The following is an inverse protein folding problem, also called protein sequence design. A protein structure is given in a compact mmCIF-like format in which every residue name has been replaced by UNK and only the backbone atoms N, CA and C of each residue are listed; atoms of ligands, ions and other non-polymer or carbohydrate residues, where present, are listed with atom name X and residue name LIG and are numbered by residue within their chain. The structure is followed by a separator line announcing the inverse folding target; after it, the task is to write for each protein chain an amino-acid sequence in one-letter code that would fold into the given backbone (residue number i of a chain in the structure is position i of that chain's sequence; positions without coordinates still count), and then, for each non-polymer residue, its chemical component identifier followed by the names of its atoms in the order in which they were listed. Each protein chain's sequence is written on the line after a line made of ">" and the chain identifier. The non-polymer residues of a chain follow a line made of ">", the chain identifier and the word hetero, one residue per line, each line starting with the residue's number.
data_IF_073429581761
#
_entry.id   IF_073429581761
#
_cell.length_a   1.000
_cell.length_b   1.000
_cell.length_c   1.000
_cell.angle_alpha   90.00
_cell.angle_beta   90.00
_cell.angle_gamma   90.00
#
_symmetry.space_group_name_H-M   'P 1'
#
loop_
_entity.id
_entity.type
_entity.pdbx_description
1 polymer ?
#
# COMPACT_ATOMS: atom_id res chain seq x y z
N UNK A 1 21.62 -6.59 -9.88
CA UNK A 1 20.31 -6.99 -10.37
C UNK A 1 20.31 -6.00 -11.60
N UNK A 2 19.67 -6.23 -12.91
CA UNK A 2 19.55 -6.22 -14.07
C UNK A 2 18.74 -5.06 -14.16
N UNK A 3 18.49 -3.77 -14.77
CA UNK A 3 17.67 -3.20 -15.25
C UNK A 3 16.34 -3.26 -15.45
N UNK A 4 16.16 -4.61 -16.38
CA UNK A 4 14.93 -5.57 -16.66
C UNK A 4 14.59 -6.51 -15.28
N UNK A 5 14.99 -6.18 -14.15
CA UNK A 5 14.80 -6.57 -12.64
C UNK A 5 13.77 -5.71 -12.18
N UNK A 6 14.24 -4.29 -11.92
CA UNK A 6 13.72 -3.43 -11.61
C UNK A 6 12.55 -2.62 -12.27
N UNK A 7 12.59 -2.57 -13.54
CA UNK A 7 11.34 -2.58 -14.62
C UNK A 7 10.37 -3.74 -14.59
N UNK A 8 10.87 -5.05 -14.52
CA UNK A 8 10.01 -6.26 -14.31
C UNK A 8 9.17 -6.08 -12.79
N UNK A 9 9.83 -5.73 -11.74
CA UNK A 9 9.33 -5.29 -10.33
C UNK A 9 8.21 -4.53 -10.33
N UNK A 10 8.23 -3.37 -10.96
CA UNK A 10 7.40 -2.35 -11.02
C UNK A 10 6.44 -2.52 -12.19
N UNK A 11 6.77 -3.50 -12.97
CA UNK A 11 5.47 -3.91 -14.24
C UNK A 11 5.00 -5.19 -13.05
N UNK A 12 5.49 -5.79 -12.85
CA UNK A 12 4.67 -6.80 -12.02
C UNK A 12 3.52 -6.19 -11.03
N UNK A 13 4.26 -5.34 -10.35
CA UNK A 13 3.49 -4.64 -9.57
C UNK A 13 2.16 -4.10 -10.06
N UNK A 14 2.35 -3.06 -10.92
CA UNK A 14 1.55 -2.29 -11.76
C UNK A 14 0.52 -3.84 -12.68
N UNK A 15 0.74 -4.49 -12.65
CA UNK A 15 -0.30 -5.75 -13.35
C UNK A 15 -1.01 -6.19 -12.00
N UNK A 16 -0.28 -6.29 -10.82
CA UNK A 16 -0.91 -6.75 -9.74
C UNK A 16 -1.79 -5.94 -9.10
N UNK A 17 -1.50 -4.88 -8.88
CA UNK A 17 -2.54 -3.37 -8.69
C UNK A 17 -4.07 -3.42 -9.52
N UNK A 18 -3.41 -3.66 -10.66
CA UNK A 18 -4.33 -3.52 -11.78
C UNK A 18 -6.01 -4.34 -11.24
N UNK A 19 -6.90 -3.21 -11.56
CA UNK A 19 -7.96 -3.83 -11.38
C UNK A 19 -8.62 -5.41 -12.16
N UNK A 20 -7.93 -4.87 -13.42
CA UNK A 20 -8.73 -6.18 -14.43
C UNK A 20 -8.17 -7.36 -14.03
N UNK A 21 -6.63 -7.71 -13.47
CA UNK A 21 -5.94 -8.82 -13.45
C UNK A 21 -6.61 -9.82 -13.19
N UNK A 22 -7.01 -10.08 -12.01
CA UNK A 22 -7.61 -11.09 -10.92
C UNK A 22 -9.01 -11.54 -11.35
N UNK A 23 -9.76 -10.74 -11.84
CA UNK A 23 -10.64 -10.86 -12.24
C UNK A 23 -10.92 -11.43 -13.86
N UNK A 24 -9.94 -10.86 -14.37
CA UNK A 24 -9.48 -11.63 -15.80
C UNK A 24 -9.26 -12.89 -15.73
N UNK A 25 -8.12 -13.39 -14.86
CA UNK A 25 -7.62 -14.43 -14.74
C UNK A 25 -8.46 -15.86 -14.38
N UNK A 26 -9.33 -15.20 -13.26
CA UNK A 26 -10.79 -16.22 -13.00
C UNK A 26 -11.54 -16.38 -14.21
N UNK A 27 -12.00 -15.28 -14.78
CA UNK A 27 -12.59 -15.25 -16.26
C UNK A 27 -11.89 -16.33 -17.33
N UNK A 28 -10.75 -16.41 -17.78
CA UNK A 28 -10.25 -17.09 -18.33
C UNK A 28 -10.13 -18.39 -17.44
N UNK A 29 -9.85 -18.70 -16.73
CA UNK A 29 -10.19 -20.28 -15.83
C UNK A 29 -11.65 -20.88 -16.34
N UNK A 30 -12.37 -20.03 -15.92
CA UNK A 30 -14.09 -20.11 -15.90
C UNK A 30 -14.12 -20.26 -17.66
N UNK A 31 -13.67 -19.81 -18.50
CA UNK A 31 -13.96 -19.80 -20.10
C UNK A 31 -13.26 -21.24 -20.70
N UNK A 32 -11.61 -21.69 -20.22
CA UNK A 32 -11.18 -22.99 -20.07
C UNK A 32 -12.18 -23.95 -19.72
N UNK A 33 -12.67 -23.76 -18.12
CA UNK A 33 -14.18 -24.49 -17.99
C UNK A 33 -15.51 -24.80 -18.62
N UNK A 34 -15.60 -23.83 -18.99
CA UNK A 34 -16.58 -24.28 -20.02
C UNK A 34 -16.24 -24.92 -21.61
N UNK A 35 -15.22 -24.58 -22.14
CA UNK A 35 -14.67 -25.18 -23.15
C UNK A 35 -14.34 -26.65 -22.98
N UNK A 36 -13.59 -27.08 -21.72
CA UNK A 36 -13.61 -28.37 -20.79
C UNK A 36 -14.88 -29.57 -20.71
N UNK A 37 -15.83 -28.65 -19.99
CA UNK A 37 -17.08 -29.35 -20.13
C UNK A 37 -17.88 -29.78 -21.14
N UNK A 38 -18.04 -28.84 -21.93
CA UNK A 38 -18.58 -28.76 -23.28
C UNK A 38 -18.09 -30.25 -24.13
N UNK A 39 -16.80 -30.26 -24.04
CA UNK A 39 -15.78 -31.36 -25.01
C UNK A 39 -16.37 -32.31 -24.46
N UNK A 40 -16.33 -32.61 -23.00
CA UNK A 40 -16.44 -33.52 -22.64
C UNK A 40 -18.47 -34.48 -22.87
N UNK A 41 -19.33 -33.31 -22.55
CA UNK A 41 -20.42 -33.52 -23.00
C UNK A 41 -20.54 -33.74 -24.26
N UNK A 42 -19.96 -33.51 -25.14
CA UNK A 42 -20.50 -34.06 -27.09
C UNK A 42 -19.40 -35.10 -26.72
N UNK A 43 -18.06 -35.96 -26.50
CA UNK A 43 -17.85 -36.81 -25.87
C UNK A 43 -18.86 -37.92 -25.35
N UNK A 44 -19.68 -37.77 -24.42
CA UNK A 44 -20.74 -38.46 -23.78
C UNK A 44 -21.86 -38.92 -24.83
N UNK A 45 -21.70 -37.27 -25.33
CA UNK A 45 -23.08 -37.54 -26.29
C UNK A 45 -22.74 -38.24 -27.31
N UNK A 46 -22.03 -38.23 -27.85
CA UNK A 46 -21.80 -39.24 -28.89
C UNK A 46 -21.58 -40.84 -28.62
N UNK A 47 -21.02 -41.46 -27.30
CA UNK A 47 -21.26 -42.41 -26.88
C UNK A 47 -22.44 -43.31 -25.99
N UNK A 48 -23.38 -42.22 -25.80
CA UNK A 48 -24.73 -42.35 -25.67
C UNK A 48 -25.33 -43.23 -27.14
N UNK A 49 -25.15 -42.00 -27.59
CA UNK A 49 -25.72 -42.45 -29.07
C UNK A 49 -25.40 -43.17 -29.85
N UNK A 50 -24.51 -44.01 -29.72
CA UNK A 50 -23.91 -45.34 -30.02
C UNK A 50 -24.26 -46.62 -29.29
N UNK A 51 -24.52 -46.52 -28.13
CA UNK A 51 -24.60 -47.77 -27.44
C UNK A 51 -26.30 -48.53 -26.93
N UNK A 52 -26.98 -46.94 -26.65
CA UNK A 52 -28.40 -47.60 -26.37
C UNK A 52 -29.16 -46.53 -26.91
N UNK A 53 -30.40 -46.82 -27.51
CA UNK A 53 -31.45 -45.35 -27.64
C UNK A 53 -31.60 -44.62 -26.47
N UNK A 54 -31.13 -43.30 -26.57
CA UNK A 54 -31.81 -42.27 -25.24
C UNK A 54 -33.04 -42.43 -24.10
N UNK A 55 -33.29 -43.18 -23.12
CA UNK A 55 -34.22 -43.07 -22.39
C UNK A 55 -34.70 -41.81 -22.08
N UNK A 56 -33.60 -40.44 -21.91
CA UNK A 56 -33.76 -39.38 -21.08
C UNK A 56 -33.56 -38.38 -22.11
N UNK A 57 -34.64 -38.43 -23.32
CA UNK A 57 -35.22 -36.89 -24.33
C UNK A 57 -35.90 -36.06 -23.17
N UNK A 58 -35.17 -35.56 -22.20
CA UNK A 58 -35.40 -34.26 -21.99
C UNK A 58 -34.69 -33.77 -23.13
N UNK A 59 -35.42 -32.72 -23.45
CA UNK A 59 -35.27 -31.69 -24.65
C UNK A 59 -34.36 -30.95 -24.11
N UNK A 60 -33.11 -30.79 -25.32
CA UNK A 60 -32.04 -29.83 -24.50
C UNK A 60 -32.48 -28.38 -24.91
N UNK A 61 -33.44 -28.32 -25.17
CA UNK A 61 -34.08 -26.92 -24.89
C UNK A 61 -34.24 -26.70 -23.55
N UNK A 62 -34.47 -27.42 -22.44
CA UNK A 62 -34.88 -26.78 -21.20
C UNK A 62 -33.09 -26.60 -20.47
N UNK A 63 -32.15 -27.76 -20.80
CA UNK A 63 -31.32 -27.22 -19.80
C UNK A 63 -30.24 -25.40 -20.89
N UNK A 64 -30.50 -25.39 -22.25
CA UNK A 64 -30.44 -24.12 -22.95
C UNK A 64 -31.46 -23.04 -21.98
N UNK A 65 -32.56 -22.91 -21.43
CA UNK A 65 -33.26 -22.16 -21.27
C UNK A 65 -32.68 -21.81 -19.75
N UNK A 66 -32.44 -22.99 -19.08
CA UNK A 66 -31.68 -22.96 -17.44
C UNK A 66 -30.21 -21.87 -17.67
N UNK A 67 -29.36 -22.21 -18.69
CA UNK A 67 -28.36 -21.58 -19.37
C UNK A 67 -28.47 -20.19 -19.13
N UNK A 68 -29.45 -19.98 -19.99
CA UNK A 68 -30.18 -18.32 -20.55
C UNK A 68 -31.05 -17.63 -19.28
N UNK A 69 -31.28 -18.55 -18.59
CA UNK A 69 -31.98 -18.10 -17.16
C UNK A 69 -30.90 -17.78 -15.75
N UNK A 70 -29.60 -18.33 -16.15
CA UNK A 70 -29.02 -18.12 -15.36
C UNK A 70 -28.02 -17.20 -15.81
N UNK A 71 -27.52 -17.05 -16.97
CA UNK A 71 -26.54 -16.03 -17.67
C UNK A 71 -27.08 -13.92 -17.40
N UNK A 72 -28.35 -14.63 -17.22
CA UNK A 72 -29.16 -12.91 -17.85
C UNK A 72 -29.58 -12.82 -16.00
N UNK A 73 -29.74 -13.97 -14.81
CA UNK A 73 -29.04 -13.42 -13.60
C UNK A 73 -27.93 -12.85 -13.33
N UNK A 74 -27.34 -13.56 -13.71
CA UNK A 74 -25.77 -13.16 -13.27
C UNK A 74 -25.34 -11.91 -14.03
N UNK A 75 -25.87 -11.49 -15.18
CA UNK A 75 -25.21 -10.20 -16.18
C UNK A 75 -26.30 -8.90 -15.06
N UNK A 76 -27.05 -9.06 -14.56
CA UNK A 76 -27.60 -8.16 -13.69
C UNK A 76 -27.00 -7.83 -12.41
N UNK A 77 -26.79 -9.00 -11.70
CA UNK A 77 -25.89 -8.72 -10.83
C UNK A 77 -24.78 -8.48 -10.87
N UNK A 78 -23.83 -8.90 -11.97
CA UNK A 78 -22.48 -8.39 -12.26
C UNK A 78 -22.73 -6.35 -11.97
N UNK A 79 -23.79 -5.86 -12.91
CA UNK A 79 -24.38 -4.32 -12.95
C UNK A 79 -24.55 -3.71 -11.61
N UNK A 80 -25.16 -4.66 -10.57
CA UNK A 80 -25.48 -4.28 -9.26
C UNK A 80 -23.84 -4.05 -8.74
N UNK A 81 -22.95 -5.28 -8.78
CA UNK A 81 -22.00 -5.37 -7.92
C UNK A 81 -20.58 -4.03 -8.20
N UNK A 82 -21.05 -4.05 -9.76
CA UNK A 82 -19.82 -2.88 -10.33
C UNK A 82 -20.70 -1.36 -9.66
N UNK A 83 -21.98 -1.38 -10.30
CA UNK A 83 -22.77 -0.04 -9.18
C UNK A 83 -22.34 0.20 -7.98
N UNK A 84 -22.09 -1.07 -6.58
CA UNK A 84 -22.31 -0.86 -5.74
C UNK A 84 -20.47 -0.49 -5.10
N UNK A 85 -19.66 -1.03 -5.96
CA UNK A 85 -17.89 -0.93 -5.85
C UNK A 85 -18.15 0.93 -6.35
N UNK A 86 -18.61 1.03 -7.61
CA UNK A 86 -18.38 2.74 -7.22
C UNK A 86 -18.71 3.46 -6.39
N UNK A 87 -20.35 3.21 -5.74
CA UNK A 87 -20.97 4.04 -5.03
C UNK A 87 -19.64 3.60 -3.31
N UNK A 88 -19.23 2.45 -3.13
CA UNK A 88 -17.80 2.40 -2.34
C UNK A 88 -17.12 3.85 -2.51
N UNK A 89 -17.08 3.14 -3.69
CA UNK A 89 -15.55 4.56 -4.03
C UNK A 89 -15.76 5.97 -3.75
N UNK A 90 -16.66 5.82 -4.41
CA UNK A 90 -17.42 7.60 -3.89
C UNK A 90 -17.17 8.06 -2.63
N UNK A 91 -18.14 7.04 -1.36
CA UNK A 91 -17.90 7.39 -0.51
C UNK A 91 -16.63 7.47 0.37
N UNK A 92 -16.08 6.58 0.17
CA UNK A 92 -14.10 6.58 0.22
C UNK A 92 -13.95 7.99 -0.12
N UNK A 93 -13.86 8.15 -0.69
CA UNK A 93 -13.02 9.31 -1.47
C UNK A 93 -14.06 10.53 -1.02
N UNK A 94 -14.84 10.74 -0.38
CA UNK A 94 -15.80 11.82 0.58
C UNK A 94 -15.54 11.79 1.63
N UNK A 95 -15.70 10.64 2.07
CA UNK A 95 -15.25 10.62 4.24
C UNK A 95 -13.78 10.13 4.26
N UNK A 96 -13.22 9.54 3.50
CA UNK A 96 -11.18 9.48 3.70
C UNK A 96 -10.32 10.13 3.10
N UNK A 97 -11.20 10.76 2.03
CA UNK A 97 -10.22 11.56 1.08
C UNK A 97 -9.24 10.85 -0.25
N UNK A 98 -8.78 11.36 -0.96
CA UNK A 98 -8.17 10.42 -2.26
C UNK A 98 -7.20 9.72 -2.13
N UNK A 99 -6.22 10.27 -1.12
CA UNK A 99 -5.10 8.85 -0.44
C UNK A 99 -5.41 7.94 0.09
N UNK A 100 -6.92 7.65 0.28
CA UNK A 100 -7.40 6.32 1.09
C UNK A 100 -8.02 5.89 -0.30
N UNK A 101 -8.73 6.07 -0.89
CA UNK A 101 -9.48 5.74 -2.63
C UNK A 101 -8.33 4.65 -2.73
N UNK A 102 -7.09 4.96 -3.46
CA UNK A 102 -6.03 3.72 -4.02
C UNK A 102 -6.27 2.34 -3.15
N UNK A 103 -6.69 2.22 -1.71
CA UNK A 103 -6.57 1.24 -1.16
C UNK A 103 -7.90 0.28 -1.37
N UNK A 104 -9.02 0.96 -1.17
CA UNK A 104 -10.01 0.34 -1.86
C UNK A 104 -9.89 -0.33 -3.47
N UNK A 105 -9.73 0.42 -4.74
CA UNK A 105 -9.42 0.08 -5.56
C UNK A 105 -8.80 -0.96 -5.97
N UNK A 106 -7.22 -1.51 -4.76
CA UNK A 106 -6.91 -2.71 -4.69
C UNK A 106 -7.44 -3.83 -3.71
N UNK A 107 -8.74 -3.70 -3.75
CA UNK A 107 -9.30 -5.05 -2.39
C UNK A 107 -9.73 -6.02 -3.45
N UNK A 108 -8.74 -6.89 -3.21
CA UNK A 108 -9.04 -8.20 -3.29
C UNK A 108 -10.45 -8.98 -3.23
N UNK A 109 -10.81 -9.02 -2.19
CA UNK A 109 -12.20 -9.20 -2.02
C UNK A 109 -13.03 -8.70 -3.20
N UNK A 110 -13.27 -7.52 -3.27
CA UNK A 110 -14.32 -6.76 -4.44
C UNK A 110 -13.80 -7.73 -5.92
N UNK A 111 -12.60 -7.58 -6.42
CA UNK A 111 -12.31 -8.44 -7.72
C UNK A 111 -12.36 -9.71 -8.11
N UNK A 112 -12.02 -10.66 -6.74
CA UNK A 112 -12.61 -12.05 -6.91
C UNK A 112 -14.21 -12.22 -7.12
N UNK A 113 -14.79 -11.68 -6.28
CA UNK A 113 -16.32 -11.45 -6.23
C UNK A 113 -16.93 -10.73 -8.05
N UNK A 114 -16.02 -9.96 -8.21
CA UNK A 114 -16.49 -9.28 -9.65
C UNK A 114 -16.18 -10.34 -10.90
N UNK A 115 -14.69 -11.00 -10.62
CA UNK A 115 -14.30 -12.49 -10.85
C UNK A 115 -15.29 -13.68 -11.24
N UNK A 116 -15.59 -14.16 -10.31
CA UNK A 116 -16.57 -15.49 -10.40
C UNK A 116 -18.20 -14.54 -10.92
N UNK A 117 -18.99 -13.72 -10.40
CA UNK A 117 -19.63 -13.47 -11.76
C UNK A 117 -19.78 -13.44 -13.25
N UNK A 118 -18.45 -12.26 -13.39
CA UNK A 118 -18.30 -12.36 -15.04
C UNK A 118 -17.88 -13.86 -15.57
N UNK A 119 -16.53 -14.43 -14.90
CA UNK A 119 -16.17 -15.65 -15.18
C UNK A 119 -17.51 -16.89 -15.20
N UNK A 120 -18.85 -16.42 -14.62
CA UNK A 120 -19.85 -17.65 -14.28
C UNK A 120 -20.34 -16.92 -15.61
N UNK A 121 -20.69 -15.95 -15.75
CA UNK A 121 -21.88 -15.42 -16.76
C UNK A 121 -20.56 -15.62 -18.24
N UNK A 122 -19.91 -15.85 -18.44
CA UNK A 122 -18.60 -16.60 -19.61
C UNK A 122 -19.10 -17.51 -20.18
N UNK A 123 -19.17 -18.22 -19.06
CA UNK A 123 -19.28 -20.01 -19.21
C UNK A 123 -19.94 -20.08 -19.72
N UNK A 124 -21.48 -19.38 -19.02
CA UNK A 124 -22.79 -19.68 -19.82
C UNK A 124 -22.61 -19.61 -20.69
N UNK A 125 -22.32 -18.43 -21.37
CA UNK A 125 -22.61 -18.22 -23.01
C UNK A 125 -21.55 -18.80 -23.85
N UNK A 126 -20.52 -19.10 -22.99
CA UNK A 126 -19.68 -20.29 -24.26
C UNK A 126 -20.41 -21.24 -24.27
N UNK A 127 -20.87 -22.29 -23.38
CA UNK A 127 -21.90 -23.42 -23.23
C UNK A 127 -22.85 -22.91 -24.24
N UNK A 128 -23.76 -21.82 -23.47
CA UNK A 128 -24.77 -21.64 -24.98
C UNK A 128 -24.84 -21.35 -26.83
N UNK A 129 -23.12 -20.87 -26.47
CA UNK A 129 -22.88 -20.83 -27.97
C UNK A 129 -22.89 -21.61 -28.65
N UNK A 130 -21.95 -22.85 -27.79
CA UNK A 130 -21.60 -24.18 -28.17
C UNK A 130 -22.86 -25.04 -28.70
N UNK A 131 -24.15 -24.89 -27.95
CA UNK A 131 -25.09 -25.47 -28.11
C UNK A 131 -25.72 -24.50 -28.93
N UNK A 132 -26.09 -23.75 -29.42
CA UNK A 132 -26.64 -22.59 -30.74
C UNK A 132 -25.79 -23.15 -31.88
N UNK A 133 -24.53 -23.40 -32.21
CA UNK A 133 -23.44 -23.63 -33.34
C UNK A 133 -23.99 -25.07 -33.36
N UNK A 134 -24.69 -26.06 -32.79
CA UNK A 134 -24.91 -27.73 -33.43
C UNK A 134 -25.99 -27.81 -33.50
N UNK A 135 -26.50 -27.72 -34.62
CA UNK A 135 -28.22 -27.68 -34.97
C UNK A 135 -28.32 -29.03 -35.41
N UNK A 136 -27.53 -29.75 -36.16
CA UNK A 136 -27.36 -31.09 -36.90
C UNK A 136 -27.40 -32.58 -36.20
N UNK A 137 -27.28 -32.09 -34.07
CA UNK A 137 -26.66 -33.65 -33.56
C UNK A 137 -27.48 -33.23 -32.14
N UNK A 138 -28.65 -34.01 -31.38
CA UNK A 138 -29.00 -33.64 -30.51
C UNK A 138 -27.74 -33.81 -29.09
N UNK A 139 -27.19 -32.57 -28.90
CA UNK A 139 -26.43 -31.69 -27.93
C UNK A 139 -26.95 -31.33 -26.48
N UNK A 140 -27.11 -32.67 -25.28
CA UNK A 140 -27.03 -32.38 -24.33
C UNK A 140 -26.10 -31.70 -23.22
N UNK A 141 -25.83 -30.34 -22.57
CA UNK A 141 -25.05 -30.01 -21.68
C UNK A 141 -25.22 -30.71 -20.46
N UNK A 142 -25.06 -31.92 -20.41
CA UNK A 142 -25.72 -31.90 -18.44
C UNK A 142 -24.02 -31.52 -17.42
N UNK A 143 -22.92 -31.75 -18.06
CA UNK A 143 -22.19 -31.82 -16.82
C UNK A 143 -21.59 -30.23 -16.93
N UNK A 144 -22.20 -29.22 -18.26
CA UNK A 144 -22.14 -27.97 -17.96
C UNK A 144 -22.91 -27.49 -17.58
N UNK A 145 -24.14 -27.62 -17.35
CA UNK A 145 -25.48 -27.42 -16.85
C UNK A 145 -25.11 -27.51 -15.62
N UNK A 146 -24.99 -29.04 -14.65
CA UNK A 146 -24.49 -28.84 -13.85
C UNK A 146 -23.41 -28.14 -12.91
N UNK A 147 -22.68 -27.90 -13.85
CA UNK A 147 -21.47 -26.79 -13.64
C UNK A 147 -22.18 -25.37 -13.65
N UNK A 148 -22.99 -24.85 -14.43
CA UNK A 148 -23.53 -23.70 -14.15
C UNK A 148 -24.46 -23.68 -12.72
N UNK A 149 -25.20 -24.44 -12.46
CA UNK A 149 -26.16 -24.21 -11.47
C UNK A 149 -25.19 -24.64 -10.06
N UNK A 150 -24.03 -25.11 -9.92
CA UNK A 150 -23.03 -25.11 -9.01
C UNK A 150 -22.39 -23.80 -8.90
N UNK A 151 -21.92 -23.09 -10.04
CA UNK A 151 -21.73 -21.79 -9.73
C UNK A 151 -22.48 -20.60 -9.45
N UNK A 152 -23.52 -21.10 -9.93
CA UNK A 152 -24.46 -20.16 -9.60
C UNK A 152 -25.14 -20.09 -7.92
N UNK A 153 -24.97 -21.16 -7.34
CA UNK A 153 -24.58 -21.14 -5.91
C UNK A 153 -23.37 -20.80 -5.45
N UNK A 154 -22.62 -20.70 -6.19
CA UNK A 154 -21.32 -19.99 -5.65
C UNK A 154 -21.51 -18.67 -5.55
N UNK A 155 -22.17 -17.80 -6.96
CA UNK A 155 -22.22 -16.55 -6.73
C UNK A 155 -22.93 -16.27 -5.80
N UNK A 156 -24.41 -16.82 -5.73
CA UNK A 156 -25.21 -16.45 -4.01
C UNK A 156 -24.19 -16.30 -2.88
N UNK A 157 -23.44 -17.23 -2.87
CA UNK A 157 -22.48 -17.28 -1.60
C UNK A 157 -21.62 -15.86 -1.53
N UNK A 158 -20.92 -15.67 -3.42
CA UNK A 158 -20.24 -14.59 -2.75
C UNK A 158 -20.76 -13.32 -3.13
N UNK A 159 -22.34 -12.93 -3.10
CA UNK A 159 -22.91 -11.80 -2.69
C UNK A 159 -23.04 -11.86 -1.32
N UNK A 160 -23.02 -12.61 -0.70
CA UNK A 160 -23.55 -12.60 0.70
C UNK A 160 -21.92 -12.59 1.96
N UNK A 161 -21.04 -12.68 1.28
CA UNK A 161 -19.90 -12.38 1.49
C UNK A 161 -19.33 -11.32 0.70
N UNK A 162 -19.46 -10.31 -0.25
CA UNK A 162 -19.31 -8.73 -0.64
C UNK A 162 -20.03 -8.29 0.07
N UNK A 163 -21.48 -8.54 0.38
CA UNK A 163 -22.01 -7.90 1.28
C UNK A 163 -21.60 -6.98 2.52
N UNK A 164 -21.04 -8.79 3.55
CA UNK A 164 -20.15 -8.39 4.72
C UNK A 164 -18.83 -7.81 4.87
N UNK A 165 -18.60 -8.02 3.81
CA UNK A 165 -17.06 -7.66 3.48
C UNK A 165 -16.99 -6.00 3.25
N UNK A 166 -17.66 -5.74 2.10
CA UNK A 166 -17.87 -4.03 1.94
C UNK A 166 -18.45 -3.60 3.48
N UNK A 167 -19.62 -4.01 4.14
CA UNK A 167 -19.77 -3.15 5.53
C UNK A 167 -18.98 -3.40 6.11
N UNK A 168 -17.81 -4.68 6.41
CA UNK A 168 -16.69 -4.16 7.51
C UNK A 168 -15.43 -3.47 7.33
N UNK A 169 -15.14 -3.71 5.78
CA UNK A 169 -13.77 -2.64 4.96
C UNK A 169 -14.41 -1.14 5.42
N UNK A 170 -15.89 -0.74 5.50
CA UNK A 170 -16.09 1.21 5.36
C UNK A 170 -15.99 1.26 6.48
N UNK A 171 -15.97 0.79 7.55
CA UNK A 171 -15.77 0.99 9.44
C UNK A 171 -14.41 1.70 9.06
N UNK A 172 -14.06 2.98 10.02
CA UNK A 172 -13.11 3.51 10.11
C UNK A 172 -11.73 2.41 10.85
N UNK A 173 -12.45 2.20 11.90
CA UNK A 173 -11.38 1.22 12.93
C UNK A 173 -10.75 -0.25 11.56
N UNK A 174 -11.28 -0.72 10.99
CA UNK A 174 -10.94 -1.58 9.83
C UNK A 174 -10.17 -1.08 9.23
N UNK A 175 -10.06 -0.10 8.00
CA UNK A 175 -9.35 0.78 7.36
C UNK A 175 -8.11 1.45 8.20
N UNK A 176 -7.87 2.25 8.96
CA UNK A 176 -6.95 2.28 10.47
C UNK A 176 -6.04 0.92 10.57
N UNK A 177 -7.26 -0.11 10.91
CA UNK A 177 -6.02 -1.14 11.21
C UNK A 177 -5.59 -1.90 9.74
N UNK A 178 -6.08 -2.10 8.47
CA UNK A 178 -5.25 -2.48 7.37
C UNK A 178 -4.05 -1.24 7.35
N UNK A 179 -4.47 -0.24 7.39
CA UNK A 179 -3.09 1.06 7.04
C UNK A 179 -1.94 0.56 7.92
N UNK A 180 -2.07 0.49 9.52
CA UNK A 180 -1.32 -0.09 10.22
C UNK A 180 -0.80 -1.54 10.37
N UNK A 181 -1.34 -1.68 9.72
CA UNK A 181 -0.87 -3.62 9.64
C UNK A 181 0.11 -3.82 8.44
N UNK A 182 0.00 -2.44 7.24
CA UNK A 182 0.91 -2.37 5.86
C UNK A 182 2.00 -1.77 6.62
N UNK A 183 2.01 -0.79 7.47
CA UNK A 183 3.07 0.41 7.93
C UNK A 183 3.87 -0.82 8.41
N UNK A 184 3.35 -1.02 9.80
CA UNK A 184 4.55 -2.21 10.70
C UNK A 184 5.07 -3.34 9.91
N UNK A 185 3.80 -4.08 8.91
CA UNK A 185 4.78 -4.77 7.74
C UNK A 185 5.80 -4.22 7.14
N UNK A 186 6.02 -2.91 6.52
CA UNK A 186 6.74 -2.57 5.39
C UNK A 186 7.97 -1.84 6.57
N UNK A 187 7.95 -1.27 7.90
CA UNK A 187 9.03 -0.86 8.83
C UNK A 187 10.02 -2.75 9.54
N UNK A 188 9.13 -3.58 9.05
CA UNK A 188 9.77 -4.64 9.19
C UNK A 188 10.45 -4.78 8.27
N UNK A 189 10.55 -5.19 6.86
CA UNK A 189 11.15 -5.68 6.18
C UNK A 189 12.19 -3.93 5.47
N UNK A 190 12.25 -3.36 6.34
CA UNK A 190 13.32 -2.09 5.63
C UNK A 190 14.42 -2.42 7.21
N UNK A 191 14.11 -3.37 7.85
CA UNK A 191 14.68 -3.75 8.69
C UNK A 191 16.05 -5.05 7.76
N UNK A 192 15.78 -6.48 6.88
CA UNK A 192 16.51 -6.81 6.51
C UNK A 192 16.76 -6.32 5.09
N UNK A 193 16.95 -5.74 4.47
CA UNK A 193 17.38 -4.52 3.55
C UNK A 193 19.03 -4.36 4.23
N UNK A 194 18.94 -3.75 5.13
CA UNK A 194 20.13 -3.20 5.67
C UNK A 194 20.62 -4.77 6.59
N UNK A 195 21.95 -5.12 6.08
CA UNK A 195 22.75 -5.87 7.50
C UNK A 195 22.79 -5.98 8.76
N UNK A 196 22.30 -6.59 9.41
CA UNK A 196 22.07 -6.70 10.58
C UNK A 196 23.61 -6.64 12.04
N UNK A 197 24.63 -6.83 10.90
CA UNK A 197 25.66 -6.56 11.42
C UNK A 197 26.64 -5.29 11.41
N UNK A 198 26.05 -4.66 10.55
CA UNK A 198 26.66 -3.10 10.05
C UNK A 198 25.91 -2.16 11.50
N UNK A 199 27.32 -2.19 12.79
CA UNK A 199 26.85 -1.28 13.52
C UNK A 199 26.78 0.14 13.07
N UNK A 200 26.19 1.24 13.77
CA UNK A 200 26.07 2.46 13.21
C UNK A 200 27.39 2.86 13.47
N UNK A 201 28.33 2.99 12.67
CA UNK A 201 29.93 3.58 13.01
C UNK A 201 29.01 5.21 12.89
N UNK A 202 29.55 5.84 14.40
CA UNK A 202 29.23 7.34 14.10
C UNK A 202 30.73 7.93 13.67
N UNK A 203 29.59 8.74 12.45
CA UNK A 203 30.72 9.32 11.66
C UNK A 203 31.37 10.02 12.56
N UNK A 204 32.74 10.22 12.40
CA UNK A 204 33.94 11.55 13.36
C UNK A 204 33.43 13.00 12.74
N UNK A 205 33.73 13.87 13.19
CA UNK A 205 33.77 15.51 13.35
C UNK A 205 34.46 15.61 12.59
N UNK A 206 35.72 14.93 11.84
CA UNK A 206 36.54 14.90 10.92
C UNK A 206 35.75 14.48 9.87
N UNK A 207 34.71 13.40 9.63
CA UNK A 207 34.12 12.78 8.01
C UNK A 207 33.13 13.64 7.65
N UNK A 208 32.54 14.39 8.53
CA UNK A 208 31.30 15.61 8.49
C UNK A 208 32.07 16.93 7.85
N UNK A 209 33.59 17.18 8.18
CA UNK A 209 33.57 18.01 7.31
C UNK A 209 33.96 17.91 6.16
N UNK A 210 35.00 16.37 5.62
CA UNK A 210 35.04 16.38 4.29
C UNK A 210 33.52 15.99 4.02
N UNK A 211 32.70 15.72 4.26
CA UNK A 211 31.51 15.85 3.63
C UNK A 211 30.69 17.34 2.71
N UNK A 212 30.87 18.52 3.51
CA UNK A 212 30.94 18.91 3.03
C UNK A 212 31.88 20.14 2.11
N UNK A 213 33.10 19.55 1.77
CA UNK A 213 34.06 19.97 0.90
C UNK A 213 33.53 19.22 -0.05
N UNK A 214 33.47 17.53 0.05
CA UNK A 214 33.30 16.42 -0.99
C UNK A 214 32.09 17.25 -1.60
N UNK A 215 30.84 17.74 -1.22
CA UNK A 215 29.56 18.00 -1.42
C UNK A 215 29.80 19.39 -2.22
N UNK A 216 30.55 20.22 -2.51
CA UNK A 216 31.28 21.47 -3.03
C UNK A 216 31.68 21.27 -4.68
N UNK A 217 32.27 19.86 -4.55
CA UNK A 217 33.34 19.65 -5.64
C UNK A 217 32.60 18.17 -6.62
N UNK A 218 31.54 17.97 -6.20
CA UNK A 218 30.57 16.68 -6.82
C UNK A 218 29.92 17.31 -7.93
N UNK A 219 29.69 16.20 -8.60
CA UNK A 219 29.03 16.06 -10.30
C UNK A 219 27.50 16.35 -9.63
N UNK A 220 26.88 17.42 -9.85
CA UNK A 220 25.38 17.17 -9.79
C UNK A 220 24.77 16.42 -11.13
N UNK A 221 23.78 15.23 -10.52
CA UNK A 221 23.15 14.40 -11.20
C UNK A 221 21.76 15.41 -11.11
N UNK A 222 21.00 15.22 -12.27
CA UNK A 222 19.80 16.32 -12.62
C UNK A 222 18.84 15.26 -13.25
N UNK A 223 17.64 15.03 -12.90
CA UNK A 223 16.20 14.51 -12.62
C UNK A 223 16.30 14.67 -14.37
N UNK A 224 15.62 13.79 -15.10
CA UNK A 224 15.44 13.44 -16.74
C UNK A 224 14.07 13.63 -16.82
N UNK A 225 13.23 13.56 -15.52
CA UNK A 225 12.03 13.74 -16.02
C UNK A 225 11.37 14.42 -14.55
N UNK A 226 9.85 14.57 -14.36
CA UNK A 226 9.07 14.86 -13.16
C UNK A 226 8.49 13.89 -12.54
N UNK A 227 7.73 13.61 -11.77
CA UNK A 227 7.19 12.53 -11.06
C UNK A 227 7.41 12.82 -9.71
N UNK A 228 6.98 11.70 -8.72
CA UNK A 228 6.99 10.85 -7.34
C UNK A 228 7.96 9.95 -7.92
N UNK A 229 9.38 9.86 -6.96
CA UNK A 229 10.04 8.83 -6.78
C UNK A 229 9.86 7.33 -6.03
N UNK A 230 9.47 6.36 -6.64
CA UNK A 230 8.27 5.03 -6.33
C UNK A 230 9.32 4.10 -5.73
N UNK A 231 10.87 4.14 -6.65
CA UNK A 231 11.68 3.34 -6.08
C UNK A 231 12.97 3.76 -5.95
N UNK A 232 13.74 3.04 -5.17
CA UNK A 232 15.46 3.47 -5.33
C UNK A 232 16.10 2.38 -5.00
N UNK A 233 17.14 1.84 -5.73
CA UNK A 233 17.81 0.34 -6.07
C UNK A 233 19.06 1.13 -5.52
N UNK A 234 19.09 1.47 -3.68
CA UNK A 234 20.18 1.64 -3.11
C UNK A 234 21.49 0.82 -3.22
N UNK A 235 21.09 -0.30 -3.71
CA UNK A 235 22.16 -1.63 -3.99
C UNK A 235 22.94 -1.54 -5.56
N UNK A 236 22.05 -1.10 -6.25
CA UNK A 236 22.41 -0.61 -7.70
C UNK A 236 23.35 0.66 -7.43
N UNK A 237 23.11 1.72 -6.71
CA UNK A 237 23.82 2.76 -6.49
C UNK A 237 25.02 2.55 -6.31
N UNK A 238 25.03 2.30 -4.87
CA UNK A 238 26.14 1.28 -4.31
C UNK A 238 26.99 0.37 -4.78
N UNK A 239 26.81 0.01 -5.89
CA UNK A 239 27.54 -0.89 -6.66
C UNK A 239 28.32 -0.42 -7.90
N UNK A 240 27.29 0.65 -8.12
CA UNK A 240 27.94 1.40 -9.12
C UNK A 240 29.29 2.44 -8.56
N UNK A 241 28.76 2.93 -7.34
CA UNK A 241 29.98 3.95 -6.79
C UNK A 241 30.81 2.74 -6.91
N UNK A 242 31.27 1.87 -6.04
CA UNK A 242 32.32 1.11 -5.91
C UNK A 242 32.94 0.88 -7.37
N UNK A 243 32.26 0.58 -8.25
CA UNK A 243 32.95 0.51 -9.84
C UNK A 243 33.29 1.60 -10.26
N UNK A 244 32.93 2.59 -9.91
CA UNK A 244 33.89 3.65 -10.48
C UNK A 244 34.86 4.13 -9.01
N UNK A 245 34.80 3.46 -8.35
CA UNK A 245 35.78 4.12 -7.36
C UNK A 245 35.62 5.31 -6.60
N UNK A 246 34.58 5.62 -6.36
CA UNK A 246 33.97 6.96 -5.70
C UNK A 246 32.57 6.54 -4.85
N UNK A 247 31.94 7.53 -5.02
CA UNK A 247 30.40 8.29 -3.75
C UNK A 247 29.61 8.69 -4.49
N UNK A 248 28.43 8.47 -4.32
CA UNK A 248 27.18 8.77 -4.21
C UNK A 248 26.25 9.01 -3.60
N UNK A 249 25.79 10.64 -3.51
CA UNK A 249 25.01 10.92 -2.58
C UNK A 249 23.74 10.88 -3.20
N UNK A 250 22.55 10.33 -2.76
CA UNK A 250 21.20 10.48 -3.37
C UNK A 250 20.84 11.13 -2.41
N UNK A 251 19.86 12.43 -2.66
CA UNK A 251 19.45 13.79 -2.37
C UNK A 251 17.89 13.85 -1.94
N UNK A 252 17.43 12.44 -3.06
CA UNK A 252 15.61 11.94 -2.66
C UNK A 252 15.68 10.63 -2.10
N UNK A 253 14.40 10.50 -1.71
CA UNK A 253 13.97 9.77 -1.25
C UNK A 253 12.61 8.74 -1.76
N UNK A 254 12.21 7.90 -1.62
CA UNK A 254 10.87 7.03 -2.00
C UNK A 254 9.65 8.16 -1.89
N UNK A 255 8.60 8.38 -2.17
CA UNK A 255 7.12 9.50 -2.03
C UNK A 255 7.57 10.95 -2.05
N UNK A 256 8.71 11.70 -2.32
CA UNK A 256 9.28 12.60 -2.73
C UNK A 256 9.17 13.01 -4.18
N UNK A 257 8.70 14.27 -4.66
CA UNK A 257 8.28 14.57 -5.66
C UNK A 257 9.07 15.60 -6.13
N UNK A 258 9.94 15.43 -7.68
CA UNK A 258 10.96 16.05 -8.39
C UNK A 258 10.51 16.15 -9.47
N UNK A 259 11.28 17.55 -9.85
CA UNK A 259 11.54 18.18 -11.10
C UNK A 259 12.17 17.93 -11.97
N UNK A 260 12.12 17.97 -13.22
CA UNK A 260 12.63 17.78 -14.62
C UNK A 260 13.72 18.64 -14.03
N UNK A 261 15.35 18.59 -14.27
CA UNK A 261 16.42 19.40 -13.76
C UNK A 261 16.88 19.89 -12.49
N UNK A 262 15.60 19.46 -11.87
CA UNK A 262 16.13 19.78 -10.11
C UNK A 262 17.21 17.99 -9.78
N UNK A 263 18.14 18.56 -8.79
CA UNK A 263 19.12 17.98 -8.03
C UNK A 263 18.76 16.58 -7.98
N UNK A 264 18.94 15.22 -8.02
CA UNK A 264 18.55 14.31 -7.36
C UNK A 264 19.77 13.38 -6.60
N UNK A 265 20.76 13.72 -7.25
CA UNK A 265 22.21 13.12 -6.21
C UNK A 265 23.08 13.59 -6.53
N UNK A 266 24.58 13.85 -6.19
CA UNK A 266 25.85 13.90 -6.16
C UNK A 266 26.52 12.89 -6.52
N UNK A 267 27.83 12.93 -7.66
CA UNK A 267 28.66 11.99 -7.72
C UNK A 267 29.63 12.50 -7.20
N UNK A 268 30.95 11.86 -6.66
CA UNK A 268 32.55 11.99 -6.16
C UNK A 268 32.89 10.97 -6.26
N UNK A 269 34.54 11.51 -6.29
CA UNK A 269 34.92 12.66 -7.68
C UNK A 269 33.92 13.11 -8.70
N UNK A 270 33.90 14.01 -9.32
CA UNK A 270 33.37 14.49 -10.59
C UNK A 270 33.73 13.63 -11.71
N UNK A 271 35.43 13.29 -12.21
CA UNK A 271 35.82 12.67 -13.13
C UNK A 271 35.66 11.21 -13.15
N UNK A 272 35.18 10.55 -12.30
CA UNK A 272 35.00 9.00 -12.19
C UNK A 272 33.79 8.34 -12.76
N UNK A 273 32.84 9.67 -12.95
CA UNK A 273 31.79 9.36 -13.44
C UNK A 273 31.64 9.77 -14.66
N UNK A 274 31.38 8.53 -15.37
CA UNK A 274 31.12 9.21 -17.04
C UNK A 274 29.39 9.04 -17.70
N UNK A 275 28.86 9.12 -18.66
CA UNK A 275 27.77 9.01 -19.13
C UNK A 275 27.10 7.93 -18.67
N UNK A 276 27.60 7.03 -19.11
CA UNK A 276 26.87 5.59 -18.58
C UNK A 276 26.73 5.02 -17.37
N UNK A 277 27.62 5.70 -16.11
CA UNK A 277 27.16 5.70 -14.93
C UNK A 277 26.32 6.74 -14.56
N UNK A 278 26.11 7.86 -14.81
CA UNK A 278 24.87 8.65 -14.71
C UNK A 278 23.73 7.71 -15.50
N UNK A 279 24.14 7.28 -16.60
CA UNK A 279 22.48 6.40 -16.80
C UNK A 279 21.93 5.35 -16.11
N UNK A 280 23.13 4.90 -15.76
CA UNK A 280 23.12 3.51 -14.47
C UNK A 280 22.49 4.03 -13.03
N UNK A 281 23.15 5.69 -13.03
CA UNK A 281 21.86 5.73 -11.92
C UNK A 281 20.54 6.47 -11.88
N UNK A 282 20.44 7.10 -13.50
CA UNK A 282 19.14 7.53 -13.49
C UNK A 282 18.03 5.45 -13.54
N UNK A 283 18.45 4.70 -14.14
CA UNK A 283 18.02 3.77 -13.98
C UNK A 283 17.72 3.16 -12.73
N UNK A 284 18.23 3.41 -11.91
CA UNK A 284 18.20 2.81 -10.47
C UNK A 284 16.85 3.77 -9.77
N UNK A 285 16.78 4.76 -10.34
CA UNK A 285 15.39 5.54 -9.66
C UNK A 285 14.59 5.51 -10.78
N UNK A 286 13.00 5.17 -10.27
CA UNK A 286 11.92 4.99 -10.82
C UNK A 286 11.09 6.20 -10.48
N UNK A 287 10.99 7.43 -11.41
CA UNK A 287 9.39 8.54 -11.35
C UNK A 287 8.00 7.57 -11.93
N UNK A 288 7.07 7.91 -11.14
CA UNK A 288 5.81 8.03 -11.17
C UNK A 288 4.67 9.16 -11.44
N UNK A 289 3.96 9.28 -12.14
CA UNK A 289 3.33 10.66 -12.14
C UNK A 289 2.42 10.56 -10.38
N UNK A 290 2.48 9.22 -9.93
CA UNK A 290 1.97 8.45 -8.81
C UNK A 290 2.21 8.23 -7.53
N UNK A 291 2.40 8.28 -6.25
CA UNK A 291 3.11 8.13 -5.09
C UNK A 291 2.74 7.17 -4.85
N UNK A 292 3.36 6.01 -4.59
CA UNK A 292 3.37 4.60 -4.29
C UNK A 292 3.85 4.31 -3.06
N UNK A 293 2.85 3.27 -2.17
CA UNK A 293 3.29 2.73 -0.84
C UNK A 293 4.73 1.39 -1.21
N UNK A 294 5.53 1.37 -1.61
CA UNK A 294 6.14 0.31 -1.46
C UNK A 294 7.32 0.19 -0.94
N UNK A 295 8.06 1.75 -1.36
CA UNK A 295 9.03 2.01 -0.51
C UNK A 295 9.12 3.10 0.35
N UNK A 296 7.78 3.30 0.35
CA UNK A 296 6.96 4.75 1.03
C UNK A 296 6.47 4.84 2.75
N UNK A 297 7.06 4.18 3.45
CA UNK A 297 6.56 4.49 4.64
C UNK A 297 5.76 5.50 5.05
N UNK A 298 6.03 6.59 4.73
CA UNK A 298 5.96 8.17 5.07
C UNK A 298 4.31 8.23 4.47
N UNK A 299 4.01 7.65 3.57
CA UNK A 299 2.80 7.58 2.81
C UNK A 299 1.72 6.59 3.59
N UNK A 300 1.83 5.78 4.58
CA UNK A 300 0.76 5.16 5.48
C UNK A 300 0.85 5.73 6.99
N UNK A 301 1.68 6.62 6.99
CA UNK A 301 1.46 7.76 8.14
C UNK A 301 0.57 8.63 7.54
N UNK A 302 0.78 9.49 6.24
CA UNK A 302 0.01 10.50 5.96
C UNK A 302 -1.32 9.78 5.74
N UNK A 303 -1.56 8.63 5.82
CA UNK A 303 -3.18 8.06 5.23
C UNK A 303 -3.69 8.69 6.62
N UNK A 304 -2.97 7.45 7.74
CA UNK A 304 -3.29 8.17 9.52
C UNK A 304 -4.15 9.25 9.40
N UNK A 305 -2.65 10.47 9.08
CA UNK A 305 -2.92 11.17 9.63
C UNK A 305 -3.80 12.22 8.65
N UNK A 306 -4.19 11.82 7.99
CA UNK A 306 -6.01 12.16 6.88
C UNK A 306 -6.84 12.18 7.29
N UNK A 307 -6.67 10.74 8.05
CA UNK A 307 -8.40 10.41 8.57
C UNK A 307 -8.43 11.06 10.06
N UNK A 308 -7.33 10.77 11.18
CA UNK A 308 -7.03 11.60 12.11
C UNK A 308 -7.73 13.31 11.75
N UNK A 309 -7.00 14.00 11.25
CA UNK A 309 -7.40 15.46 10.58
C UNK A 309 -8.99 15.69 10.23
N UNK A 310 -9.18 15.01 9.46
CA UNK A 310 -10.51 14.88 8.84
C UNK A 310 -11.28 14.54 10.26
N UNK A 311 -11.12 13.51 10.57
CA UNK A 311 -12.39 13.16 11.98
C UNK A 311 -12.40 14.21 12.66
N UNK A 312 -11.26 15.47 13.14
CA UNK A 312 -10.96 16.81 14.03
C UNK A 312 -11.75 18.02 12.90
N UNK A 313 -11.97 17.89 11.99
CA UNK A 313 -12.67 18.48 10.98
C UNK A 313 -13.58 19.62 11.70
N UNK A 314 -14.02 20.43 12.14
CA UNK A 314 -15.23 20.81 12.54
C UNK A 314 -16.64 20.44 11.65
N UNK A 315 -16.29 20.06 10.47
CA UNK A 315 -17.28 19.74 10.10
C UNK A 315 -17.90 17.84 10.20
N UNK A 316 -16.77 16.74 10.98
CA UNK A 316 -17.01 15.69 10.77
C UNK A 316 -17.51 15.65 12.87
N UNK A 317 -16.24 16.27 13.51
CA UNK A 317 -15.68 16.47 15.03
C UNK A 317 -16.05 14.93 15.31
N UNK A 318 -15.11 14.20 15.26
CA UNK A 318 -15.75 12.70 15.82
C UNK A 318 -13.76 12.62 16.63
N UNK A 319 -13.58 13.07 17.68
CA UNK A 319 -12.29 13.08 18.41
C UNK A 319 -11.62 11.30 18.49
N UNK A 320 -12.85 10.33 19.10
CA UNK A 320 -12.57 8.75 18.55
C UNK A 320 -11.99 8.60 17.79
N UNK A 321 -12.13 8.86 16.42
CA UNK A 321 -11.69 8.30 15.38
C UNK A 321 -9.84 8.48 15.10
N UNK A 322 -10.04 10.00 15.62
CA UNK A 322 -8.60 10.08 15.90
C UNK A 322 -8.11 10.21 16.80
N UNK A 323 -8.20 9.34 17.63
CA UNK A 323 -7.84 8.97 19.27
C UNK A 323 -7.15 7.68 18.81
N UNK A 324 -7.72 7.03 18.19
CA UNK A 324 -7.30 5.84 17.07
C UNK A 324 -6.21 5.74 16.10
N UNK A 325 -6.55 6.86 15.41
CA UNK A 325 -5.31 7.08 14.77
C UNK A 325 -3.78 7.27 15.18
N UNK A 326 -4.29 8.47 16.16
CA UNK A 326 -2.70 8.49 17.25
C UNK A 326 -2.18 7.47 17.97
N UNK A 327 -3.13 6.63 18.39
CA UNK A 327 -2.60 5.04 19.47
C UNK A 327 -1.95 4.89 18.16
N UNK A 328 -2.22 4.53 16.82
CA UNK A 328 -1.83 3.51 15.80
C UNK A 328 -0.25 4.22 15.12
N UNK A 329 -0.49 5.54 14.95
CA UNK A 329 0.94 6.62 14.68
C UNK A 329 1.89 6.02 15.86
N UNK A 330 1.35 6.36 16.99
CA UNK A 330 2.20 6.13 18.35
C UNK A 330 2.99 4.73 18.38
N UNK A 331 2.22 3.85 18.35
CA UNK A 331 2.56 1.88 17.89
C UNK A 331 3.72 2.10 16.88
N UNK A 332 3.74 2.83 15.48
CA UNK A 332 4.16 2.96 14.46
C UNK A 332 5.63 3.31 14.66
N UNK A 333 5.55 4.69 15.62
CA UNK A 333 6.56 5.52 15.62
C UNK A 333 7.72 4.65 17.05
N UNK A 334 6.67 3.78 17.61
CA UNK A 334 7.44 3.42 18.44
C UNK A 334 8.73 2.09 18.02
N UNK A 335 7.83 1.36 16.99
CA UNK A 335 8.18 0.36 16.47
C UNK A 335 9.53 0.97 15.46
N UNK A 336 9.15 2.43 14.70
CA UNK A 336 10.69 2.47 14.07
C UNK A 336 11.34 2.85 14.19
N UNK A 337 11.65 3.56 16.14
CA UNK A 337 12.36 3.98 17.07
C UNK A 337 13.02 2.59 17.39
N UNK A 338 12.53 1.54 18.06
CA UNK A 338 13.03 0.62 18.38
C UNK A 338 13.60 -0.12 17.31
N UNK A 339 14.51 -0.03 15.78
CA UNK A 339 14.86 -0.69 14.78
C UNK A 339 15.62 -0.36 14.61
N UNK A 340 16.29 1.32 14.98
CA UNK A 340 17.19 1.94 14.63
C UNK A 340 17.09 2.56 13.36
N UNK A 341 16.38 3.88 12.76
CA UNK A 341 16.85 3.88 11.03
C UNK A 341 17.78 3.71 10.14
N UNK A 342 17.81 3.47 9.45
CA UNK A 342 19.22 3.34 8.38
C UNK A 342 19.84 4.77 8.45
N UNK A 343 20.83 4.41 8.69
CA UNK A 343 22.58 5.19 8.66
C UNK A 343 21.94 5.67 7.24
N UNK A 344 22.42 6.98 7.21
CA UNK A 344 22.62 7.27 5.51
C UNK A 344 23.75 6.94 4.79
N UNK A 345 24.80 6.54 5.64
CA UNK A 345 26.25 6.43 5.14
C UNK A 345 26.32 4.87 5.11
N UNK A 346 26.64 4.41 3.64
CA UNK A 346 27.46 2.39 3.80
C UNK A 346 28.21 3.03 3.23
N UNK A 347 29.70 1.83 3.53
CA UNK A 347 31.03 1.70 3.23
C UNK A 347 30.91 0.45 2.56
N UNK A 348 32.15 0.36 1.90
CA UNK A 348 32.43 -1.18 1.33
C UNK A 348 33.61 -2.16 2.10
N UNK A 349 33.33 -3.04 1.47
CA UNK A 349 34.36 -3.84 2.75
C UNK A 349 35.99 -3.36 2.83
N UNK A 350 36.12 -2.41 2.32
CA UNK A 350 37.75 -1.74 2.81
C UNK A 350 37.71 -0.40 3.53
N UNK A 351 36.66 0.28 3.67
CA UNK A 351 36.01 0.99 4.51
C UNK A 351 35.85 2.78 4.17
N UNK A 352 36.05 2.42 2.79
CA UNK A 352 35.66 3.40 1.76
C UNK A 352 33.93 3.85 1.99
N UNK A 353 33.76 4.96 2.15
CA UNK A 353 32.17 5.55 1.88
C UNK A 353 31.80 5.52 0.08
N UNK A 354 30.63 4.89 0.21
CA UNK A 354 29.96 4.42 -0.91
C UNK A 354 29.08 5.09 -1.36
N UNK A 355 27.80 5.55 -0.31
CA UNK A 355 26.84 5.69 -0.95
C UNK A 355 26.02 6.71 0.44
N UNK A 356 25.58 7.85 0.20
CA UNK A 356 25.15 8.58 1.17
C UNK A 356 23.83 9.05 0.94
N UNK A 357 22.40 8.19 1.39
CA UNK A 357 21.34 7.92 1.29
C UNK A 357 20.84 9.47 2.11
N UNK A 358 19.33 10.00 1.32
CA UNK A 358 18.42 10.60 2.51
C UNK A 358 17.44 9.57 2.70
N UNK A 359 17.76 9.50 4.11
CA UNK A 359 16.60 8.88 5.17
C UNK A 359 15.89 9.93 5.67
N UNK A 360 14.84 8.64 5.96
CA UNK A 360 14.25 9.42 7.25
C UNK A 360 14.15 9.23 8.42
N UNK A 361 14.20 10.60 9.56
CA UNK A 361 14.76 10.48 10.62
C UNK A 361 13.54 10.95 11.58
N UNK A 362 13.72 10.18 12.53
CA UNK A 362 11.86 9.64 13.29
C UNK A 362 11.82 11.21 14.02
N UNK A 363 12.43 12.55 13.82
CA UNK A 363 11.99 13.80 14.36
C UNK A 363 10.99 14.34 13.49
N UNK A 364 11.44 13.75 11.60
CA UNK A 364 10.56 13.86 10.11
C UNK A 364 9.56 13.13 10.75
N UNK A 365 9.37 11.84 11.28
CA UNK A 365 8.16 11.62 11.38
C UNK A 365 7.24 11.67 12.43
N UNK A 366 7.64 11.93 13.44
CA UNK A 366 7.05 12.41 14.82
C UNK A 366 6.35 13.73 14.09
N UNK A 367 7.23 14.38 13.72
CA UNK A 367 6.39 15.58 13.12
C UNK A 367 5.18 15.85 12.25
N UNK A 368 5.63 14.28 11.24
CA UNK A 368 4.52 14.28 10.12
C UNK A 368 3.48 13.75 10.64
N UNK A 369 2.94 12.80 11.47
CA UNK A 369 2.34 12.14 12.23
C UNK A 369 1.77 12.84 13.35
N UNK A 370 2.13 13.78 14.02
CA UNK A 370 1.44 14.69 15.36
C UNK A 370 1.10 16.01 14.81
N UNK A 371 2.29 16.70 14.07
CA UNK A 371 1.93 18.24 13.69
C UNK A 371 0.38 18.64 13.06
N UNK A 372 -0.67 17.76 11.77
CA UNK A 372 -1.15 18.19 11.64
C UNK A 372 -2.37 18.09 12.39
N UNK A 373 -2.64 16.69 13.34
CA UNK A 373 -3.07 16.24 14.61
C UNK A 373 -3.19 17.27 15.32
N UNK A 374 -2.11 17.97 15.88
CA UNK A 374 -2.49 18.76 16.80
C UNK A 374 -3.11 20.27 16.65
N UNK A 375 -2.92 20.62 14.94
CA UNK A 375 -3.20 22.00 14.35
C UNK A 375 -4.92 21.50 14.54
N UNK A 376 -5.99 20.74 14.13
CA UNK A 376 -7.20 20.35 14.11
C UNK A 376 -7.56 19.79 15.22
N UNK A 377 -6.74 19.09 16.09
CA UNK A 377 -6.77 19.00 17.65
C UNK A 377 -7.24 19.79 18.79
N UNK A 378 -6.58 20.68 18.63
CA UNK A 378 -5.82 21.87 19.56
C UNK A 378 -6.62 22.29 20.82
N UNK A 379 -8.13 22.34 20.07
CA UNK A 379 -9.29 22.68 20.64
C UNK A 379 -9.67 21.82 21.36
N UNK A 380 -9.79 20.79 21.14
CA UNK A 380 -10.31 19.49 21.91
C UNK A 380 -9.40 19.00 23.34
N UNK A 381 -9.77 19.01 24.49
CA UNK A 381 -8.94 18.93 25.39
C UNK A 381 -8.86 17.10 25.60
N UNK A 382 -9.71 16.45 25.06
CA UNK A 382 -9.36 14.89 25.43
C UNK A 382 -8.64 14.42 24.11
N UNK A 383 -8.45 14.81 22.91
CA UNK A 383 -7.31 14.62 22.17
C UNK A 383 -5.83 15.12 22.35
N UNK A 384 -5.98 16.39 23.15
CA UNK A 384 -4.66 16.86 24.03
C UNK A 384 -4.20 16.20 24.69
N UNK A 385 -4.88 15.55 25.84
CA UNK A 385 -4.68 14.29 26.80
C UNK A 385 -3.95 13.31 26.10
N UNK A 386 -4.41 12.38 25.29
CA UNK A 386 -4.51 11.50 24.72
C UNK A 386 -3.11 11.67 24.13
N UNK A 387 -3.04 12.46 23.06
CA UNK A 387 -1.29 12.73 22.64
C UNK A 387 -0.70 12.59 23.40
N UNK A 388 -0.57 13.50 24.32
CA UNK A 388 0.64 13.21 25.45
C UNK A 388 0.37 12.12 26.35
N UNK A 389 -0.49 11.12 26.54
CA UNK A 389 -0.65 10.07 27.03
C UNK A 389 0.33 9.03 25.99
N UNK A 390 -0.13 9.14 24.69
CA UNK A 390 0.65 8.41 23.65
C UNK A 390 2.13 8.48 24.00
N UNK A 391 2.70 9.95 23.65
CA UNK A 391 4.00 10.16 23.86
C UNK A 391 4.93 9.32 25.14
N UNK A 392 3.63 9.55 26.60
CA UNK A 392 4.40 8.88 27.19
C UNK A 392 4.65 7.25 26.86
N UNK A 393 3.53 6.97 26.68
CA UNK A 393 3.67 5.59 26.52
C UNK A 393 4.68 4.71 24.96
N UNK A 394 5.31 5.75 23.99
CA UNK A 394 6.47 5.61 23.51
C UNK A 394 7.76 5.87 24.14
N UNK A 395 8.04 6.94 24.70
CA UNK A 395 9.08 7.33 25.54
C UNK A 395 9.43 5.76 27.06
N UNK A 396 8.44 5.08 27.46
CA UNK A 396 8.19 3.98 27.90
C UNK A 396 8.84 2.94 27.43
N UNK A 397 9.15 2.71 26.17
CA UNK A 397 9.38 1.83 25.38
C UNK A 397 10.75 2.46 24.09
N UNK A 398 10.86 3.38 24.26
CA UNK A 398 12.19 4.02 23.27
C UNK A 398 13.53 3.88 24.72
N UNK A 399 14.31 3.24 23.87
CA UNK A 399 15.73 3.49 24.38
C UNK A 399 16.82 4.56 23.79
N UNK A 400 17.02 4.90 22.84
CA UNK A 400 17.92 6.23 22.15
C UNK A 400 17.58 7.06 23.14
N UNK A 401 18.49 7.79 23.51
CA UNK A 401 18.51 9.19 23.95
C UNK A 401 18.15 10.25 23.74
N UNK A 402 18.72 10.31 22.61
CA UNK A 402 18.54 11.47 21.33
C UNK A 402 16.91 11.25 20.68
N UNK A 403 16.14 10.16 20.84
CA UNK A 403 14.68 9.98 20.36
C UNK A 403 13.70 10.50 21.60
N UNK A 404 14.38 10.18 22.50
CA UNK A 404 13.84 10.84 24.10
C UNK A 404 13.54 11.82 23.78
N UNK A 405 14.74 12.64 24.12
CA UNK A 405 14.85 13.62 23.89
C UNK A 405 14.34 14.96 23.24
N UNK A 406 13.90 14.41 21.54
CA UNK A 406 13.27 15.07 20.32
C UNK A 406 11.70 14.68 20.98
N UNK A 407 11.24 13.02 21.67
CA UNK A 407 9.90 13.31 21.94
C UNK A 407 9.44 13.74 23.02
N UNK A 408 10.52 14.18 23.97
CA UNK A 408 10.28 15.23 25.15
C UNK A 408 9.94 16.49 24.83
N UNK A 409 10.93 17.17 23.86
CA UNK A 409 10.34 18.27 23.04
C UNK A 409 9.36 18.47 22.41
N UNK A 410 8.72 17.60 21.96
CA UNK A 410 7.92 17.65 21.38
C UNK A 410 6.53 17.52 22.33
N UNK A 411 6.64 17.24 22.93
CA UNK A 411 5.24 17.06 24.30
C UNK A 411 5.29 18.61 25.30
N UNK A 412 6.50 19.30 25.39
CA UNK A 412 6.43 20.48 25.32
C UNK A 412 5.94 21.51 24.36
N UNK A 413 5.67 20.89 22.96
CA UNK A 413 5.13 21.72 21.94
C UNK A 413 3.88 21.65 22.33
N UNK A 414 3.02 20.68 22.21
CA UNK A 414 1.90 20.22 22.42
C UNK A 414 1.14 20.78 23.88
N UNK A 415 1.60 20.71 24.92
CA UNK A 415 1.51 21.19 26.11
C UNK A 415 1.47 22.33 26.19
N UNK A 416 2.43 23.56 25.18
CA UNK A 416 2.31 24.95 24.89
C UNK A 416 1.44 25.19 24.24
N UNK A 417 0.59 24.26 23.10
CA UNK A 417 -0.22 25.00 22.51
C UNK A 417 -1.26 24.60 23.22
N UNK A 418 -1.58 23.30 23.86
CA UNK A 418 -2.87 23.22 24.64
C UNK A 418 -3.07 24.12 26.13
N UNK A 419 -2.14 24.74 26.45
CA UNK A 419 -2.55 25.49 27.93
C UNK A 419 -2.55 27.54 27.51
N UNK A 420 -2.77 27.47 25.65
CA UNK A 420 -2.83 28.38 25.56
C UNK A 420 -4.56 28.67 25.72
N UNK A 421 -5.12 27.60 25.15
CA UNK A 421 -6.51 27.32 24.36
C UNK A 421 -7.26 26.34 25.37
N UNK A 422 -6.69 25.91 26.65
CA UNK A 422 -7.83 25.28 27.65
C UNK A 422 -7.25 26.27 28.91
N UNK A 423 -8.18 27.57 29.02
CA UNK A 423 -7.93 28.41 30.50
C UNK A 423 -8.35 28.32 31.95
N UNK A 424 -9.26 26.88 31.77
CA UNK A 424 -10.44 26.39 32.69
C UNK A 424 -9.03 26.05 33.82
N UNK A 425 -9.37 25.65 34.79
CA UNK A 425 -8.15 25.76 36.02
C UNK A 425 -8.10 24.06 35.91
N UNK A 426 -9.34 22.91 35.87
CA UNK A 426 -9.16 21.63 35.48
C UNK A 426 -8.22 21.40 34.51
N UNK A 427 -8.76 21.95 33.15
CA UNK A 427 -7.62 21.55 31.84
C UNK A 427 -6.71 21.83 32.13
N UNK A 428 -6.11 22.85 32.90
CA UNK A 428 -4.98 23.46 33.54
C UNK A 428 -4.28 22.32 34.23
N UNK A 429 -4.79 21.93 35.00
CA UNK A 429 -4.52 20.91 35.93
C UNK A 429 -3.57 19.36 34.81
N UNK A 430 -5.20 19.01 34.31
CA UNK A 430 -5.18 17.62 33.98
C UNK A 430 -3.87 18.14 32.86
N UNK A 431 -3.75 19.19 31.94
CA UNK A 431 -2.50 19.01 30.80
C UNK A 431 -1.06 19.36 32.02
N UNK A 432 -1.02 19.84 32.32
CA UNK A 432 0.18 19.92 33.56
C UNK A 432 0.43 18.62 34.08
N UNK A 433 -0.29 18.07 34.61
CA UNK A 433 -0.34 16.74 34.95
C UNK A 433 -0.02 15.58 34.13
N UNK A 434 -0.95 15.38 33.04
CA UNK A 434 -0.19 14.65 31.58
C UNK A 434 1.01 14.97 31.10
N UNK A 435 1.51 16.46 31.13
CA UNK A 435 2.97 16.50 30.35
C UNK A 435 4.00 16.06 31.24
N UNK A 436 3.74 16.32 32.72
CA UNK A 436 5.02 15.80 33.77
C UNK A 436 4.70 14.16 33.52
N UNK A 437 3.65 13.71 33.47
CA UNK A 437 3.91 12.25 33.11
C UNK A 437 4.11 11.60 31.79
N UNK A 438 4.32 12.42 30.89
CA UNK A 438 4.83 12.15 29.68
C UNK A 438 6.16 12.33 29.82
N UNK A 439 6.98 13.14 30.47
CA UNK A 439 8.11 13.57 30.37
C UNK A 439 9.47 12.70 31.40
N UNK A 440 8.39 12.11 32.70
CA UNK A 440 9.18 11.43 33.72
C UNK A 440 9.98 10.31 33.04
N UNK A 441 9.76 9.14 32.22
CA UNK A 441 10.20 8.37 31.95
C UNK A 441 11.45 8.49 30.69
N UNK A 442 11.28 9.56 30.03
CA UNK A 442 12.52 9.99 28.92
C UNK A 442 13.67 10.51 29.68
N UNK A 443 15.07 10.72 29.33
CA UNK A 443 16.79 10.47 29.93
C UNK A 443 16.38 12.33 29.69
N UNK A 444 17.12 12.64 30.64
CA UNK A 444 16.88 14.08 31.37
C UNK A 444 18.13 15.08 29.58
#
# INVERSE_FOLDING_TARGET
>A
MSSLQTRLFLSREDLRDSYWFIPGLITLIFAIAAIITTQIDIGLNARIAAGVGDPSALDGSAWATLLSVIAGAIATIVGVVFSLILVVLTLASQQYGPLIVGNFIRDRGAHTVFGIYTGTFIFCVLVLVAFAVRTEVPFVPRLSAVGAIFLAVCCVLALIYFIHHIAVSIRPNSIIGNITRSLLHNIQMLRLEDDPNEPPAPLSEMAVQSLDTLRAEGLPILAQGTGYVIACDKQRIFDLARACDGAIEVSTRPGQFVVKGSIIGRAYPADRFDTSGLQSFHDAIALSPHRSPVQDIELFFSQLVVIASRALSPAINDPFTAMTCIDHLGEALAKASLRSLPTPYRFDDEGNLRLISNVITFDGLLHLSFNQVLLYGKGDLMVMLHLLNTIRQMGEVMHSIDEQRILQRYAGVVWGEAKHIHTSEYAQKALADAYHRACAHMAD
#
